data_IF_904610780382
#
_entry.id   IF_904610780382
#
_cell.length_a   1.000
_cell.length_b   1.000
_cell.length_c   1.000
_cell.angle_alpha   90.00
_cell.angle_beta   90.00
_cell.angle_gamma   90.00
#
_symmetry.space_group_name_H-M   'P 1'
#
loop_
_entity.id
_entity.type
_entity.pdbx_description
1 polymer ?
#
# COMPACT_ATOMS: atom_id res chain seq x y z
N UNK A 1 -2.10 -8.28 37.21
CA UNK A 1 -3.03 -7.07 36.21
C UNK A 1 -2.85 -5.96 37.37
N UNK A 2 -2.62 -5.04 36.29
CA UNK A 2 -2.47 -3.48 36.70
C UNK A 2 -3.97 -3.06 36.35
N UNK A 3 -4.34 -2.14 36.82
CA UNK A 3 -5.75 -1.30 36.71
C UNK A 3 -5.53 0.19 37.40
N UNK A 4 -5.74 0.68 36.41
CA UNK A 4 -6.16 2.29 36.72
C UNK A 4 -7.33 3.10 36.38
N UNK A 5 -7.85 3.68 37.18
CA UNK A 5 -9.61 4.35 36.61
C UNK A 5 -8.63 6.31 36.46
N UNK A 6 -9.18 6.08 35.20
CA UNK A 6 -8.83 8.06 35.07
C UNK A 6 -10.00 8.25 34.51
N UNK A 7 -10.26 9.99 35.17
CA UNK A 7 -11.28 10.79 34.95
C UNK A 7 -11.01 11.92 34.36
N UNK A 8 -11.49 12.07 33.35
CA UNK A 8 -11.09 13.29 32.30
C UNK A 8 -12.42 13.82 32.23
N UNK A 9 -12.40 15.40 31.83
CA UNK A 9 -13.48 15.72 31.52
C UNK A 9 -13.24 16.06 29.76
N UNK A 10 -14.67 15.44 29.11
CA UNK A 10 -14.40 15.65 27.90
C UNK A 10 -15.03 17.00 27.39
N UNK A 11 -13.98 17.92 27.22
CA UNK A 11 -14.35 19.03 26.76
C UNK A 11 -14.93 19.13 25.00
N UNK A 12 -16.19 19.53 24.76
CA UNK A 12 -16.87 19.30 23.22
C UNK A 12 -16.20 21.04 22.43
N UNK A 13 -15.83 20.17 21.62
CA UNK A 13 -15.85 21.74 20.42
C UNK A 13 -16.88 22.20 20.27
N UNK A 14 -16.37 23.57 19.80
CA UNK A 14 -17.19 24.87 19.64
C UNK A 14 -18.44 24.49 18.65
N UNK A 15 -18.73 23.28 18.03
CA UNK A 15 -20.10 23.02 17.25
C UNK A 15 -20.34 22.27 17.67
N UNK A 16 -20.06 21.76 19.07
CA UNK A 16 -20.74 20.25 19.65
C UNK A 16 -22.25 20.55 20.18
N UNK A 17 -23.36 19.98 20.25
CA UNK A 17 -24.81 20.40 20.68
C UNK A 17 -24.85 20.33 22.09
N UNK A 18 -23.63 19.12 22.47
CA UNK A 18 -23.08 18.84 23.72
C UNK A 18 -22.61 19.15 24.76
N UNK A 19 -22.74 19.14 25.97
CA UNK A 19 -22.16 19.68 27.36
C UNK A 19 -20.99 19.50 27.39
N UNK A 20 -19.77 19.56 27.83
CA UNK A 20 -18.81 18.97 28.67
C UNK A 20 -19.38 17.98 29.59
N UNK A 21 -18.42 16.56 29.64
CA UNK A 21 -19.13 15.66 30.19
C UNK A 21 -17.79 14.91 31.39
N UNK A 22 -18.43 14.97 32.41
CA UNK A 22 -16.69 13.52 32.95
C UNK A 22 -17.09 12.50 32.43
N UNK A 23 -15.57 11.91 31.62
CA UNK A 23 -15.75 10.11 31.33
C UNK A 23 -14.93 10.20 32.43
N UNK A 24 -15.23 8.88 32.92
CA UNK A 24 -14.54 7.49 33.60
C UNK A 24 -14.23 6.28 32.93
N UNK A 25 -12.91 6.36 32.69
CA UNK A 25 -12.26 5.27 31.95
C UNK A 25 -11.65 4.25 32.70
N UNK A 26 -11.67 2.61 32.74
CA UNK A 26 -10.90 1.77 32.64
C UNK A 26 -9.86 1.11 32.20
N UNK A 27 -8.67 1.53 32.68
CA UNK A 27 -7.41 0.71 32.02
C UNK A 27 -7.15 -0.37 32.69
N UNK A 28 -6.82 -1.25 32.45
CA UNK A 28 -6.13 -2.78 32.48
C UNK A 28 -4.99 -3.15 31.61
N UNK A 29 -3.94 -3.73 32.10
CA UNK A 29 -2.64 -3.61 31.51
C UNK A 29 -1.95 -5.21 32.28
N UNK A 30 -1.69 -5.96 31.89
CA UNK A 30 -0.68 -7.41 31.83
C UNK A 30 0.82 -6.94 31.86
N UNK A 31 1.43 -8.00 31.61
CA UNK A 31 2.69 -8.14 31.85
C UNK A 31 3.12 -7.45 30.28
N UNK A 32 2.19 -8.01 29.36
CA UNK A 32 2.32 -7.74 28.00
C UNK A 32 1.97 -6.32 28.08
N UNK A 33 1.29 -5.50 28.33
CA UNK A 33 1.00 -4.32 28.16
C UNK A 33 -0.79 -4.12 28.01
N UNK A 34 -1.24 -2.93 27.24
CA UNK A 34 -2.74 -2.39 27.63
C UNK A 34 -3.41 -4.07 27.25
N UNK A 35 -4.31 -3.98 27.79
CA UNK A 35 -5.66 -4.84 27.60
C UNK A 35 -6.64 -4.46 26.62
N UNK A 36 -6.60 -4.54 25.35
CA UNK A 36 -7.19 -4.10 24.22
C UNK A 36 -8.59 -4.99 23.73
N UNK A 37 -8.49 -5.78 24.58
CA UNK A 37 -10.26 -6.48 24.45
C UNK A 37 -10.51 -8.01 25.50
N UNK A 38 -11.63 -8.39 25.33
CA UNK A 38 -11.81 -9.90 25.99
C UNK A 38 -12.30 -10.57 24.85
N UNK A 39 -12.27 -11.43 25.05
CA UNK A 39 -13.36 -12.84 24.42
C UNK A 39 -12.87 -14.39 24.85
N UNK A 40 -13.33 -15.72 23.95
CA UNK A 40 -13.43 -16.86 23.96
C UNK A 40 -12.56 -17.46 23.43
N UNK A 41 -11.59 -18.15 23.71
CA UNK A 41 -10.78 -19.16 22.97
C UNK A 41 -10.88 -20.28 23.27
N UNK A 42 -10.22 -21.40 22.32
CA UNK A 42 -10.28 -23.25 22.61
C UNK A 42 -8.83 -22.86 23.45
N UNK A 43 -8.83 -23.73 24.50
CA UNK A 43 -8.14 -24.26 25.32
C UNK A 43 -7.31 -25.08 24.61
N UNK A 44 -6.16 -24.90 24.11
CA UNK A 44 -5.26 -25.99 23.52
C UNK A 44 -4.90 -27.53 24.55
N UNK A 45 -4.76 -26.86 26.03
CA UNK A 45 -4.88 -28.49 26.83
C UNK A 45 -6.31 -29.32 26.92
N UNK A 46 -7.10 -28.64 26.86
CA UNK A 46 -8.57 -29.32 27.38
C UNK A 46 -9.46 -29.27 26.24
N UNK A 47 -9.29 -28.42 25.24
CA UNK A 47 -10.74 -28.18 23.91
C UNK A 47 -11.66 -27.30 24.11
N UNK A 48 -11.64 -27.09 25.76
CA UNK A 48 -12.82 -26.23 25.95
C UNK A 48 -12.84 -24.36 25.69
N UNK A 49 -13.68 -23.68 25.60
CA UNK A 49 -14.01 -22.71 25.23
C UNK A 49 -13.96 -22.12 26.85
N UNK A 50 -12.56 -21.10 26.73
CA UNK A 50 -12.57 -20.00 28.08
C UNK A 50 -12.06 -18.68 27.90
N UNK A 51 -12.51 -17.91 28.91
CA UNK A 51 -12.55 -16.39 28.78
C UNK A 51 -10.93 -15.99 28.58
N UNK A 52 -10.61 -15.13 27.95
CA UNK A 52 -9.55 -14.69 27.97
C UNK A 52 -9.64 -13.43 27.72
N UNK A 53 -8.54 -12.59 27.98
CA UNK A 53 -8.26 -11.06 27.68
C UNK A 53 -6.80 -11.20 26.85
N UNK A 54 -7.35 -10.24 25.63
CA UNK A 54 -6.24 -9.94 24.30
C UNK A 54 -5.62 -8.26 24.67
N UNK A 55 -4.07 -8.43 25.14
CA UNK A 55 -3.57 -7.35 25.43
C UNK A 55 -2.21 -7.03 23.95
N UNK A 56 -1.74 -5.32 23.94
CA UNK A 56 -1.06 -5.31 22.69
C UNK A 56 0.58 -5.09 23.36
N UNK A 57 1.60 -5.82 22.82
CA UNK A 57 2.59 -5.89 23.47
C UNK A 57 3.41 -5.31 22.41
N UNK A 58 3.77 -3.66 22.90
CA UNK A 58 4.09 -2.88 21.88
C UNK A 58 6.08 -2.90 22.42
N UNK A 59 6.80 -2.92 21.18
CA UNK A 59 8.40 -3.11 22.04
C UNK A 59 8.96 -1.72 22.50
N UNK A 60 8.61 -0.36 21.79
CA UNK A 60 8.97 0.57 22.25
C UNK A 60 8.15 0.93 23.32
N UNK A 61 7.12 0.28 24.15
CA UNK A 61 6.12 0.36 25.51
C UNK A 61 7.05 1.08 26.46
N UNK A 62 6.78 1.81 27.18
CA UNK A 62 8.11 2.84 28.42
C UNK A 62 9.28 2.86 27.78
N UNK A 63 9.40 3.06 26.44
CA UNK A 63 10.64 3.77 25.44
C UNK A 63 10.26 4.55 24.64
N UNK A 64 9.40 5.46 25.16
CA UNK A 64 9.16 6.30 24.05
C UNK A 64 9.77 7.25 23.29
N UNK A 65 10.80 7.73 24.58
CA UNK A 65 11.78 8.59 23.97
C UNK A 65 13.36 7.58 22.92
N UNK A 66 13.21 6.32 23.06
CA UNK A 66 14.17 5.58 23.15
C UNK A 66 14.88 5.56 21.08
N UNK A 67 13.83 6.57 20.41
CA UNK A 67 14.40 6.65 19.02
C UNK A 67 15.23 8.54 19.05
N UNK A 68 15.11 9.25 19.99
CA UNK A 68 15.91 10.39 20.53
C UNK A 68 17.17 10.09 20.05
N UNK A 69 18.07 9.55 20.69
CA UNK A 69 19.57 9.35 20.24
C UNK A 69 19.52 9.85 18.47
N UNK A 70 19.20 8.80 17.87
CA UNK A 70 19.27 8.62 16.51
C UNK A 70 19.15 10.02 15.77
N UNK A 71 17.22 10.72 16.14
CA UNK A 71 17.32 11.83 15.71
C UNK A 71 18.27 13.47 16.43
N UNK A 72 19.63 12.53 17.42
CA UNK A 72 20.16 14.02 17.84
C UNK A 72 21.32 13.93 17.34
N UNK A 73 21.38 12.67 16.90
CA UNK A 73 22.90 12.18 15.77
C UNK A 73 22.96 12.79 14.66
N UNK A 74 21.61 12.59 13.43
CA UNK A 74 21.87 12.72 12.59
C UNK A 74 21.03 14.38 12.20
N UNK A 75 20.67 15.37 13.44
CA UNK A 75 20.54 16.72 13.73
C UNK A 75 22.04 17.37 14.12
N UNK A 76 22.81 16.57 13.86
CA UNK A 76 24.52 17.27 14.45
C UNK A 76 25.65 16.58 13.82
N UNK A 77 26.23 17.82 13.20
CA UNK A 77 27.01 17.53 12.02
C UNK A 77 28.40 17.07 12.69
N UNK A 78 28.84 17.23 13.94
CA UNK A 78 29.83 16.43 14.77
C UNK A 78 29.74 15.06 14.67
N UNK A 79 28.42 14.59 14.47
CA UNK A 79 28.26 13.06 14.67
C UNK A 79 28.21 12.27 13.10
N UNK A 80 27.79 12.77 12.00
CA UNK A 80 27.58 12.14 10.78
C UNK A 80 28.43 12.36 9.90
N UNK A 81 29.85 12.34 9.12
CA UNK A 81 30.11 12.55 8.89
C UNK A 81 30.43 11.64 7.37
N UNK A 82 29.76 10.36 7.20
CA UNK A 82 29.70 9.22 6.17
C UNK A 82 28.32 8.50 6.55
N UNK A 83 27.92 7.56 5.22
CA UNK A 83 27.13 7.00 5.55
C UNK A 83 26.79 5.40 6.86
N UNK A 84 28.61 5.24 6.56
CA UNK A 84 29.04 4.48 7.94
C UNK A 84 28.59 5.21 9.33
N UNK A 85 28.23 6.12 9.62
CA UNK A 85 28.20 7.14 10.56
C UNK A 85 26.33 6.87 11.24
N UNK A 86 26.07 7.51 9.60
CA UNK A 86 24.16 7.52 9.36
C UNK A 86 23.74 6.23 9.69
N UNK A 87 24.84 4.71 9.55
CA UNK A 87 24.04 3.45 9.90
C UNK A 87 24.00 2.92 11.41
N UNK A 88 25.20 3.93 12.03
CA UNK A 88 25.56 3.41 13.42
C UNK A 88 24.50 4.33 14.20
N UNK A 89 23.79 5.27 13.76
CA UNK A 89 22.67 6.31 14.27
C UNK A 89 21.34 5.86 13.94
N UNK A 90 21.20 5.12 13.02
CA UNK A 90 19.82 4.49 12.34
C UNK A 90 19.71 3.56 13.04
N UNK A 91 20.69 2.47 13.76
CA UNK A 91 20.49 1.79 14.56
C UNK A 91 19.99 1.77 15.92
N UNK A 92 20.16 3.23 16.15
CA UNK A 92 19.43 3.30 17.74
C UNK A 92 18.13 3.56 17.19
N UNK A 93 17.38 4.18 16.09
CA UNK A 93 16.17 4.38 15.81
C UNK A 93 15.32 3.19 16.40
N UNK A 94 14.13 3.09 17.37
CA UNK A 94 13.30 2.14 17.99
C UNK A 94 12.33 1.95 17.28
N UNK A 95 12.03 2.87 16.96
CA UNK A 95 10.74 2.67 15.62
C UNK A 95 10.91 1.85 14.34
N UNK A 96 9.66 1.29 13.95
CA UNK A 96 9.59 0.86 12.88
C UNK A 96 9.32 1.88 11.26
N UNK A 97 11.05 2.60 10.81
CA UNK A 97 11.08 3.09 9.89
C UNK A 97 11.78 3.19 8.60
N UNK A 98 11.47 3.53 7.75
CA UNK A 98 13.02 3.66 6.81
C UNK A 98 13.65 4.47 6.24
N UNK A 99 15.12 4.95 6.44
CA UNK A 99 15.85 5.89 6.59
C UNK A 99 16.33 5.70 5.16
N UNK A 100 16.60 7.00 4.93
CA UNK A 100 17.42 7.51 3.41
C UNK A 100 19.06 8.02 4.25
N UNK A 101 20.18 8.28 3.53
CA UNK A 101 21.16 8.78 3.58
C UNK A 101 22.21 9.12 2.24
N UNK A 102 21.96 10.28 1.74
CA UNK A 102 22.89 11.13 0.97
C UNK A 102 23.78 11.87 1.21
N UNK A 103 25.09 11.86 0.47
CA UNK A 103 26.46 12.76 0.89
C UNK A 103 26.68 12.95 -0.83
N UNK A 104 27.53 13.41 -1.39
CA UNK A 104 28.47 13.99 -2.19
C UNK A 104 29.62 12.42 -2.79
N UNK A 105 28.93 11.36 -2.15
CA UNK A 105 29.73 9.85 -2.86
C UNK A 105 28.61 8.56 -2.44
N UNK A 106 28.15 8.85 -1.29
CA UNK A 106 27.11 7.75 -0.99
C UNK A 106 26.20 8.27 -1.00
N UNK A 107 24.98 6.72 -1.00
CA UNK A 107 23.35 6.75 -0.64
C UNK A 107 23.37 5.69 0.13
N UNK A 108 22.64 5.44 1.18
CA UNK A 108 22.27 4.31 2.50
C UNK A 108 20.86 4.38 2.56
N UNK A 109 20.62 3.07 3.27
CA UNK A 109 19.22 2.79 3.54
C UNK A 109 19.47 2.12 4.51
N UNK A 110 18.26 1.88 5.87
CA UNK A 110 18.18 1.39 7.00
C UNK A 110 16.83 1.39 7.01
N UNK A 111 16.62 0.23 7.55
CA UNK A 111 15.01 -0.19 8.24
C UNK A 111 15.28 -0.64 9.70
N UNK A 112 14.88 0.30 10.18
CA UNK A 112 14.83 0.58 11.75
C UNK A 112 13.95 0.12 12.25
N UNK A 113 14.36 -0.22 14.08
CA UNK A 113 13.14 -0.79 14.96
C UNK A 113 13.44 -2.23 15.85
N UNK A 114 13.18 -1.39 17.08
CA UNK A 114 13.39 -2.46 18.17
C UNK A 114 12.90 -4.07 17.77
N UNK A 115 12.95 -4.56 17.19
CA UNK A 115 12.43 -5.95 16.79
C UNK A 115 12.28 -6.84 17.52
N UNK A 116 11.18 -7.71 18.25
CA UNK A 116 11.84 -8.74 19.07
C UNK A 116 11.47 -10.03 18.32
N UNK A 117 12.70 -10.97 18.98
CA UNK A 117 13.08 -12.27 18.67
C UNK A 117 11.83 -12.84 19.33
N UNK A 118 10.98 -13.64 18.62
CA UNK A 118 10.00 -14.27 18.70
C UNK A 118 10.41 -16.15 18.73
N UNK A 119 10.00 -16.70 19.57
CA UNK A 119 9.83 -18.36 19.34
C UNK A 119 9.84 -18.73 18.55
N UNK A 120 10.67 -19.64 17.91
CA UNK A 120 10.60 -19.84 16.68
C UNK A 120 9.26 -21.10 16.12
N UNK A 121 8.59 -21.79 17.24
CA UNK A 121 7.87 -22.29 16.92
C UNK A 121 6.44 -21.73 17.26
N UNK A 122 5.92 -20.27 17.37
CA UNK A 122 4.97 -19.43 17.27
C UNK A 122 4.50 -19.04 15.95
N UNK A 123 3.45 -18.58 15.52
CA UNK A 123 2.96 -18.25 13.76
C UNK A 123 2.96 -16.35 14.45
N UNK A 124 3.79 -15.81 13.91
CA UNK A 124 3.85 -14.09 14.01
C UNK A 124 2.63 -13.44 13.79
N UNK A 125 1.93 -14.29 12.81
CA UNK A 125 0.79 -13.62 12.02
C UNK A 125 -1.13 -13.54 13.09
N UNK A 126 -0.35 -14.39 14.25
CA UNK A 126 -1.82 -14.77 15.41
C UNK A 126 -1.29 -14.20 16.61
N UNK A 127 -2.33 -13.56 17.60
CA UNK A 127 -2.26 -13.59 19.02
C UNK A 127 -1.49 -14.79 20.04
N UNK A 128 -0.81 -14.70 20.53
CA UNK A 128 0.27 -15.16 21.03
C UNK A 128 -0.02 -15.91 22.95
N UNK A 129 -0.07 -16.77 23.32
CA UNK A 129 -0.49 -17.48 24.61
C UNK A 129 0.24 -16.44 25.39
N UNK A 130 -0.19 -15.55 26.53
CA UNK A 130 -0.01 -14.87 27.33
C UNK A 130 1.02 -15.58 28.59
N UNK A 131 1.18 -16.89 28.91
CA UNK A 131 1.17 -17.84 29.79
C UNK A 131 2.41 -17.86 30.16
N UNK A 132 3.63 -16.92 29.76
CA UNK A 132 5.04 -17.09 30.00
C UNK A 132 6.12 -17.87 28.67
N UNK A 133 5.55 -19.24 28.34
CA UNK A 133 6.07 -19.74 27.55
C UNK A 133 6.53 -19.84 26.50
N UNK A 134 6.15 -18.57 26.02
CA UNK A 134 5.78 -17.78 24.53
C UNK A 134 6.54 -16.83 24.25
N UNK A 135 7.35 -15.92 25.71
CA UNK A 135 7.76 -14.89 25.86
C UNK A 135 8.79 -14.07 24.34
N UNK A 136 9.00 -13.26 24.43
CA UNK A 136 9.98 -12.27 23.51
C UNK A 136 11.13 -12.69 23.74
N UNK A 137 12.28 -13.64 22.78
CA UNK A 137 13.89 -14.21 23.56
C UNK A 137 14.92 -12.79 23.15
N UNK A 138 14.65 -11.72 23.40
CA UNK A 138 15.41 -10.35 23.46
C UNK A 138 14.83 -9.80 22.04
N UNK A 139 15.38 -9.28 21.35
CA UNK A 139 15.47 -7.94 20.61
C UNK A 139 16.58 -8.50 19.62
N UNK A 140 16.17 -8.60 18.20
CA UNK A 140 17.63 -8.48 17.29
C UNK A 140 18.65 -7.47 17.13
N UNK A 141 19.63 -7.95 17.24
CA UNK A 141 20.61 -7.22 17.00
C UNK A 141 20.71 -5.24 16.46
N UNK A 142 21.01 -4.44 16.73
CA UNK A 142 20.93 -3.63 15.85
C UNK A 142 22.30 -2.29 15.99
N UNK A 143 23.28 -2.28 15.15
CA UNK A 143 24.35 -1.83 15.50
C UNK A 143 24.81 -1.21 14.54
N UNK A 144 24.25 -1.14 12.83
CA UNK A 144 24.48 -0.26 11.56
C UNK A 144 25.75 -1.17 11.08
N UNK A 145 26.67 -2.10 11.57
CA UNK A 145 27.40 -2.82 11.05
C UNK A 145 26.99 -3.50 9.73
N UNK A 146 28.30 -4.03 8.77
CA UNK A 146 27.75 -4.62 7.66
C UNK A 146 27.11 -6.26 7.87
N UNK A 147 27.28 -6.57 9.42
CA UNK A 147 26.95 -7.99 9.28
C UNK A 147 25.24 -7.49 10.28
N UNK A 148 24.62 -6.77 10.48
CA UNK A 148 23.35 -6.00 11.11
C UNK A 148 22.31 -7.23 10.48
N UNK A 149 21.63 -8.11 11.13
CA UNK A 149 20.18 -8.48 10.44
C UNK A 149 19.05 -7.55 10.06
N UNK A 150 19.36 -6.18 10.38
CA UNK A 150 18.51 -5.24 10.36
C UNK A 150 18.51 -5.04 8.45
N UNK A 151 17.46 -4.82 7.21
CA UNK A 151 17.72 -4.26 6.08
C UNK A 151 18.31 -3.34 5.85
N UNK A 152 19.56 -3.72 5.34
CA UNK A 152 20.32 -2.07 4.88
C UNK A 152 20.80 -2.00 3.57
N UNK A 153 21.78 -1.13 3.38
CA UNK A 153 22.30 -0.85 2.06
C UNK A 153 23.24 0.47 2.05
N UNK A 154 24.26 0.28 1.68
CA UNK A 154 25.57 1.58 0.97
C UNK A 154 25.72 1.41 -0.12
N UNK A 155 25.63 2.36 -1.49
CA UNK A 155 25.52 2.39 -2.94
C UNK A 155 25.29 1.01 -3.51
N UNK A 156 23.69 0.50 -3.07
CA UNK A 156 23.87 -0.54 -4.02
C UNK A 156 23.63 -0.52 -5.37
N UNK A 157 24.14 -1.69 -6.01
CA UNK A 157 24.31 -1.98 -7.47
C UNK A 157 23.63 -1.62 -8.44
N UNK A 158 22.40 -0.78 -7.91
CA UNK A 158 21.25 -0.57 -8.72
C UNK A 158 21.48 1.03 -8.72
N UNK A 159 22.30 1.77 -8.12
CA UNK A 159 22.76 2.93 -8.59
C UNK A 159 21.51 3.91 -7.97
N UNK A 160 20.64 3.67 -7.60
CA UNK A 160 19.37 3.89 -6.31
C UNK A 160 18.73 3.52 -5.49
N UNK A 161 18.21 4.28 -4.66
CA UNK A 161 17.14 3.57 -3.45
C UNK A 161 15.70 4.13 -3.66
N UNK A 162 14.71 3.75 -3.88
CA UNK A 162 13.27 4.18 -3.76
C UNK A 162 12.44 2.77 -2.77
N UNK A 163 11.50 3.93 -1.68
CA UNK A 163 10.57 2.97 -1.13
C UNK A 163 9.47 4.24 -1.05
N UNK A 164 8.13 3.64 -1.16
CA UNK A 164 7.14 4.27 -1.09
C UNK A 164 6.04 2.88 0.21
N UNK A 165 6.97 2.70 1.41
CA UNK A 165 6.23 1.89 1.82
C UNK A 165 6.12 0.34 1.45
N UNK A 166 6.72 0.16 0.69
CA UNK A 166 6.76 -1.24 0.24
C UNK A 166 7.86 -2.37 0.84
N UNK A 167 8.26 -3.15 0.94
CA UNK A 167 8.72 -4.73 1.58
C UNK A 167 9.71 -4.26 1.44
N UNK A 168 11.07 -3.78 2.57
CA UNK A 168 12.54 -3.17 2.79
C UNK A 168 13.35 -4.16 2.03
N UNK A 169 13.20 -5.99 2.01
CA UNK A 169 14.28 -6.38 1.40
C UNK A 169 13.55 -8.61 1.05
N UNK A 170 13.82 -8.78 0.10
CA UNK A 170 13.51 -10.61 0.70
C UNK A 170 13.90 -10.85 1.68
N UNK A 171 12.82 -11.66 2.17
CA UNK A 171 13.22 -12.34 3.65
C UNK A 171 12.65 -12.18 4.63
N UNK A 172 12.29 -10.70 4.68
CA UNK A 172 11.82 -9.88 5.44
C UNK A 172 10.40 -9.80 5.71
N UNK A 173 10.00 -10.01 6.91
CA UNK A 173 8.51 -9.99 7.25
C UNK A 173 7.73 -8.66 7.82
N UNK A 174 6.17 -9.16 7.06
CA UNK A 174 5.73 -7.56 6.92
C UNK A 174 5.12 -7.80 8.39
N UNK A 175 4.32 -6.69 8.88
CA UNK A 175 3.65 -6.67 9.60
C UNK A 175 2.51 -7.57 9.88
N UNK A 176 1.96 -8.05 11.12
CA UNK A 176 1.03 -8.87 11.16
C UNK A 176 -0.30 -8.42 10.59
N UNK A 177 -0.52 -6.92 10.64
CA UNK A 177 -1.52 -6.21 9.93
C UNK A 177 -1.14 -5.75 8.57
N UNK A 178 -0.08 -6.13 7.79
CA UNK A 178 -0.26 -5.76 6.19
C UNK A 178 -0.08 -7.10 5.55
N UNK A 179 -0.92 -7.11 4.22
CA UNK A 179 -0.94 -8.19 3.40
C UNK A 179 -0.86 -7.75 2.28
N UNK A 180 -0.46 -7.04 2.14
CA UNK A 180 -0.39 -6.27 0.95
C UNK A 180 1.15 -6.00 0.03
N UNK A 181 1.37 -6.54 0.64
CA UNK A 181 3.23 -7.42 0.05
C UNK A 181 3.29 -7.68 -0.49
N UNK A 182 3.47 -7.91 -2.11
CA UNK A 182 3.28 -8.62 -3.01
C UNK A 182 4.23 -8.29 -4.10
N UNK A 183 4.14 -8.94 -4.90
CA UNK A 183 4.71 -8.78 -6.84
C UNK A 183 4.95 -7.40 -7.26
N UNK A 184 3.01 -6.53 -7.06
CA UNK A 184 2.82 -5.57 -7.17
C UNK A 184 2.96 -4.88 -6.04
N UNK A 185 3.47 -3.70 -6.12
CA UNK A 185 3.29 -2.64 -4.46
C UNK A 185 3.65 -1.25 -5.54
N UNK A 186 2.72 0.18 -5.37
CA UNK A 186 2.93 1.52 -5.79
C UNK A 186 4.14 2.32 -5.71
N UNK A 187 5.25 1.20 -4.52
CA UNK A 187 6.89 2.16 -5.36
C UNK A 187 7.29 1.24 -6.81
N UNK A 188 6.42 0.86 -7.31
CA UNK A 188 7.18 0.45 -8.63
C UNK A 188 6.86 1.64 -9.40
N UNK A 189 5.57 2.41 -9.83
CA UNK A 189 5.47 3.56 -10.29
C UNK A 189 6.91 5.00 -10.07
N UNK A 190 7.18 4.73 -8.91
CA UNK A 190 8.32 5.17 -8.57
C UNK A 190 9.73 4.70 -9.24
N UNK A 191 9.98 3.61 -9.01
CA UNK A 191 10.90 2.79 -8.68
C UNK A 191 11.56 2.30 -10.53
N UNK A 192 10.57 2.22 -10.91
CA UNK A 192 10.87 2.31 -12.89
C UNK A 192 10.98 3.36 -13.31
N UNK A 193 10.76 4.93 -13.13
CA UNK A 193 11.43 6.12 -13.69
C UNK A 193 12.17 6.30 -13.55
N UNK A 194 12.51 5.77 -11.73
CA UNK A 194 14.23 6.48 -11.19
C UNK A 194 15.40 5.37 -12.24
N UNK A 195 14.47 3.72 -12.12
CA UNK A 195 15.91 3.18 -12.97
C UNK A 195 15.92 3.39 -14.39
N UNK A 196 14.74 4.04 -14.79
CA UNK A 196 15.54 4.48 -16.33
C UNK A 196 16.37 5.88 -16.61
N UNK A 197 15.93 6.80 -15.44
CA UNK A 197 17.19 7.74 -15.33
C UNK A 197 18.30 7.14 -15.26
N UNK A 198 18.19 6.43 -14.24
CA UNK A 198 19.55 6.01 -13.54
C UNK A 198 20.45 5.01 -14.96
N UNK A 199 19.48 4.62 -15.42
CA UNK A 199 20.09 3.72 -16.77
C UNK A 199 20.35 4.98 -17.68
N UNK A 200 19.75 5.47 -17.98
CA UNK A 200 20.27 7.23 -19.12
C UNK A 200 21.54 7.79 -18.50
N UNK A 201 21.09 7.87 -17.54
CA UNK A 201 22.71 8.79 -16.63
C UNK A 201 22.23 10.05 -16.71
N UNK A 202 23.34 10.90 -16.41
CA UNK A 202 23.15 12.53 -16.29
C UNK A 202 21.93 12.76 -15.45
N UNK A 203 21.00 12.31 -14.54
CA UNK A 203 20.51 12.28 -13.61
C UNK A 203 20.18 13.60 -13.35
N UNK A 204 19.10 15.07 -13.24
CA UNK A 204 19.12 16.40 -12.84
C UNK A 204 18.04 16.18 -11.84
N UNK A 205 18.06 17.33 -11.02
CA UNK A 205 16.84 17.61 -9.73
C UNK A 205 15.30 17.60 -10.65
N UNK A 206 15.79 18.47 -12.08
CA UNK A 206 14.55 17.99 -12.65
C UNK A 206 13.72 16.79 -13.20
N UNK A 207 14.40 16.03 -13.45
CA UNK A 207 14.60 14.98 -13.82
C UNK A 207 13.96 14.00 -12.67
N UNK A 208 13.97 13.72 -11.28
CA UNK A 208 13.79 13.79 -10.42
C UNK A 208 12.28 14.44 -9.84
N UNK A 209 12.16 15.79 -9.72
CA UNK A 209 10.41 16.46 -10.08
C UNK A 209 9.90 15.93 -10.81
N UNK A 210 9.95 15.37 -12.08
CA UNK A 210 9.24 15.30 -12.80
C UNK A 210 9.34 13.34 -12.79
N UNK A 211 9.91 12.71 -12.55
CA UNK A 211 9.39 11.47 -11.77
C UNK A 211 9.19 10.85 -10.86
N UNK A 212 8.78 11.67 -10.05
CA UNK A 212 7.96 12.16 -8.57
C UNK A 212 6.72 12.40 -8.95
N UNK A 213 6.45 13.55 -9.84
CA UNK A 213 5.06 13.59 -10.23
C UNK A 213 4.40 13.02 -11.63
N UNK A 214 5.34 12.22 -12.46
CA UNK A 214 4.74 11.28 -13.38
C UNK A 214 4.20 9.81 -12.59
N UNK A 215 5.12 9.88 -11.78
CA UNK A 215 4.76 8.65 -10.49
C UNK A 215 3.56 8.42 -9.73
N UNK A 216 3.05 9.49 -9.30
CA UNK A 216 2.03 10.40 -8.91
C UNK A 216 0.80 9.86 -9.22
N UNK A 217 0.64 10.31 -10.95
CA UNK A 217 0.06 10.15 -11.43
C UNK A 217 -1.16 8.73 -11.99
N UNK A 218 -0.23 7.79 -11.66
CA UNK A 218 -0.13 6.50 -12.22
C UNK A 218 -1.15 6.17 -11.56
N UNK A 219 -2.02 4.92 -12.25
CA UNK A 219 -3.48 4.03 -11.85
C UNK A 219 -2.45 2.95 -11.78
N UNK A 220 -2.70 2.39 -10.54
CA UNK A 220 -1.55 1.02 -10.88
C UNK A 220 -2.61 -0.26 -10.69
N UNK A 221 -3.94 -0.43 -11.13
CA UNK A 221 -4.58 -1.44 -11.64
C UNK A 221 -4.19 -1.02 -12.64
N UNK A 222 -4.57 -0.33 -13.88
CA UNK A 222 -4.29 -0.27 -15.40
C UNK A 222 -2.64 -0.10 -15.69
N UNK A 223 -1.81 0.08 -14.68
CA UNK A 223 -0.46 -0.02 -15.09
C UNK A 223 0.42 -1.75 -14.69
N UNK A 224 -0.45 -2.28 -14.16
CA UNK A 224 -0.36 -3.69 -13.67
C UNK A 224 -0.92 -4.75 -13.65
N UNK A 225 -1.84 -4.60 -14.08
CA UNK A 225 -3.16 -5.55 -14.70
C UNK A 225 -3.47 -6.28 -16.16
N UNK A 226 -3.37 -4.98 -16.86
CA UNK A 226 -3.43 -4.65 -18.40
C UNK A 226 -2.67 -5.71 -19.00
N UNK A 227 -2.03 -5.44 -18.83
CA UNK A 227 -0.92 -6.40 -19.73
C UNK A 227 -1.10 -7.96 -19.70
N UNK A 228 -1.37 -7.81 -18.13
CA UNK A 228 -1.51 -9.97 -18.03
C UNK A 228 -3.04 -10.17 -18.31
N UNK A 229 -3.94 -9.36 -18.18
CA UNK A 229 -5.06 -9.54 -18.82
C UNK A 229 -5.34 -9.80 -20.28
N UNK A 230 -4.47 -9.02 -21.32
CA UNK A 230 -4.32 -9.72 -22.39
C UNK A 230 -3.48 -10.29 -22.59
N UNK A 231 -2.38 -10.80 -22.21
CA UNK A 231 -1.66 -12.28 -21.77
C UNK A 231 -2.71 -13.75 -21.80
N UNK A 232 -3.79 -13.27 -20.84
CA UNK A 232 -4.36 -14.30 -20.40
C UNK A 232 -5.71 -14.76 -21.08
N UNK A 233 -5.77 -13.60 -22.06
CA UNK A 233 -7.24 -13.53 -23.11
C UNK A 233 -6.68 -13.71 -24.53
N UNK A 234 -5.27 -14.19 -24.79
CA UNK A 234 -4.82 -14.50 -25.87
C UNK A 234 -5.36 -15.45 -26.50
N UNK A 235 -5.97 -15.90 -27.46
CA UNK A 235 -6.54 -16.85 -28.40
C UNK A 235 -8.24 -16.92 -28.27
N UNK A 236 -8.45 -16.16 -27.19
CA UNK A 236 -9.67 -16.03 -26.81
C UNK A 236 -10.96 -15.38 -28.25
N UNK A 237 -11.71 -15.76 -28.51
CA UNK A 237 -12.94 -15.01 -29.17
C UNK A 237 -13.61 -14.14 -28.12
N UNK A 238 -13.43 -12.63 -28.89
CA UNK A 238 -13.97 -11.07 -27.85
C UNK A 238 -15.26 -10.86 -29.15
N UNK A 239 -16.23 -10.15 -28.41
CA UNK A 239 -16.82 -9.53 -28.99
C UNK A 239 -16.17 -8.03 -29.45
N UNK A 240 -16.71 -7.57 -30.70
CA UNK A 240 -16.69 -6.04 -30.76
C UNK A 240 -16.29 -4.94 -29.93
N UNK A 241 -17.20 -4.75 -29.12
CA UNK A 241 -16.78 -4.11 -28.02
C UNK A 241 -15.87 -4.45 -26.93
N UNK A 242 -15.74 -5.85 -26.29
CA UNK A 242 -14.91 -6.40 -25.83
C UNK A 242 -13.41 -6.04 -26.23
N UNK A 243 -13.02 -6.50 -27.50
CA UNK A 243 -12.42 -6.07 -28.49
C UNK A 243 -11.82 -4.00 -28.19
N UNK A 244 -12.78 -3.60 -28.54
CA UNK A 244 -12.70 -2.27 -28.42
C UNK A 244 -11.92 -1.68 -26.90
N UNK A 245 -13.18 -2.19 -25.37
CA UNK A 245 -12.69 -1.83 -24.43
C UNK A 245 -10.98 -2.19 -23.97
N UNK A 246 -10.69 -3.66 -24.48
CA UNK A 246 -9.21 -4.23 -24.48
C UNK A 246 -8.32 -2.99 -25.09
N UNK A 247 -8.48 -2.87 -25.98
CA UNK A 247 -7.90 -1.74 -26.89
C UNK A 247 -7.41 -0.77 -26.09
N UNK A 248 -8.80 0.12 -26.08
CA UNK A 248 -9.04 1.14 -24.56
C UNK A 248 -7.67 1.04 -23.64
N UNK A 249 -7.57 -0.20 -22.77
CA UNK A 249 -7.14 0.19 -21.57
C UNK A 249 -5.64 -0.65 -21.97
N UNK A 250 -5.43 -1.64 -22.97
CA UNK A 250 -4.01 -1.57 -23.77
C UNK A 250 -3.07 -0.51 -23.72
N UNK A 251 -3.57 0.30 -24.63
CA UNK A 251 -3.38 1.69 -25.46
C UNK A 251 -3.00 3.35 -23.88
N UNK A 252 -4.07 2.44 -23.30
CA UNK A 252 -3.69 4.01 -21.86
C UNK A 252 -2.59 3.23 -21.00
N UNK A 253 -2.52 1.57 -20.87
CA UNK A 253 -1.27 0.93 -20.23
C UNK A 253 0.17 1.15 -20.90
N UNK A 254 0.36 1.42 -22.14
CA UNK A 254 1.01 2.09 -22.76
C UNK A 254 1.45 3.20 -23.01
N UNK A 255 0.53 3.74 -22.74
CA UNK A 255 0.67 5.35 -22.13
C UNK A 255 1.42 6.09 -20.98
N UNK A 256 1.37 4.60 -20.02
CA UNK A 256 1.71 4.68 -17.75
C UNK A 256 0.45 4.67 -17.78
N UNK A 257 -0.79 4.65 -18.15
CA UNK A 257 -1.59 4.32 -16.96
C UNK A 257 -1.81 5.65 -16.31
N UNK A 258 -1.74 6.65 -16.75
CA UNK A 258 -2.02 7.71 -16.03
C UNK A 258 -4.14 8.20 -15.92
N UNK A 259 -4.15 8.65 -14.85
CA UNK A 259 -4.86 9.96 -14.20
C UNK A 259 -4.56 11.35 -14.21
N UNK A 260 -4.64 11.92 -15.42
CA UNK A 260 -4.22 13.38 -15.54
C UNK A 260 -4.82 14.10 -16.63
N UNK A 261 -5.19 15.59 -16.40
CA UNK A 261 -6.13 15.83 -17.40
C UNK A 261 -4.95 17.26 -18.12
N UNK A 262 -4.28 17.09 -18.21
CA UNK A 262 -2.87 17.92 -19.14
C UNK A 262 -3.80 18.98 -20.01
N UNK A 263 -4.54 18.17 -21.27
CA UNK A 263 -4.67 18.88 -22.28
C UNK A 263 -5.94 19.57 -21.91
N UNK A 264 -6.80 19.12 -21.10
CA UNK A 264 -8.42 19.79 -20.55
C UNK A 264 -8.38 19.85 -19.23
N UNK A 265 -8.30 20.75 -17.91
CA UNK A 265 -8.50 20.48 -16.78
C UNK A 265 -9.94 20.03 -16.55
N UNK A 266 -10.98 19.89 -17.25
CA UNK A 266 -12.16 19.50 -16.77
C UNK A 266 -12.32 18.02 -17.10
N UNK A 267 -11.76 17.06 -17.40
CA UNK A 267 -11.87 16.02 -18.46
C UNK A 267 -10.28 15.02 -18.23
N UNK A 268 -10.53 13.83 -17.78
CA UNK A 268 -8.92 12.87 -17.77
C UNK A 268 -8.36 12.93 -19.43
N UNK A 269 -7.42 13.16 -19.87
CA UNK A 269 -7.03 12.88 -21.15
C UNK A 269 -7.25 11.77 -21.99
N UNK A 270 -7.15 10.51 -21.01
CA UNK A 270 -7.47 9.16 -21.35
C UNK A 270 -8.90 8.71 -20.16
N UNK A 271 -9.55 9.78 -20.32
CA UNK A 271 -10.55 8.81 -18.88
C UNK A 271 -11.49 7.91 -19.11
N UNK A 272 -11.44 7.35 -20.54
CA UNK A 272 -12.65 6.39 -21.14
C UNK A 272 -12.14 5.26 -20.60
N UNK A 273 -10.65 4.88 -20.34
CA UNK A 273 -9.82 3.92 -19.66
C UNK A 273 -9.69 3.85 -18.59
N UNK A 274 -9.89 4.94 -17.32
CA UNK A 274 -10.22 5.05 -16.36
C UNK A 274 -11.83 4.59 -16.25
N UNK A 275 -12.23 5.51 -16.84
CA UNK A 275 -14.05 5.07 -16.42
C UNK A 275 -14.33 3.06 -16.76
N UNK A 276 -13.26 2.88 -17.76
CA UNK A 276 -13.86 0.84 -18.11
C UNK A 276 -12.59 0.27 -17.10
N UNK A 277 -11.68 0.81 -16.59
CA UNK A 277 -10.78 0.10 -15.28
C UNK A 277 -11.39 0.38 -14.05
N UNK A 278 -11.95 1.34 -13.75
CA UNK A 278 -13.01 1.49 -12.10
C UNK A 278 -14.26 0.40 -12.09
N UNK A 279 -14.76 0.25 -13.14
CA UNK A 279 -15.56 -0.50 -13.36
C UNK A 279 -15.05 -1.76 -12.95
N UNK A 280 -14.35 -2.20 -14.08
CA UNK A 280 -13.62 -3.77 -14.53
C UNK A 280 -12.76 -3.82 -13.36
N UNK A 281 -11.87 -3.65 -12.34
CA UNK A 281 -11.17 -3.74 -11.27
C UNK A 281 -12.27 -4.80 -10.14
N UNK A 282 -12.96 -4.23 -9.99
CA UNK A 282 -13.73 -5.17 -8.99
C UNK A 282 -14.41 -6.63 -9.35
N UNK A 283 -14.68 -6.86 -10.80
CA UNK A 283 -15.76 -7.71 -11.36
C UNK A 283 -14.13 -8.16 -11.73
N UNK A 284 -13.30 -7.87 -11.95
CA UNK A 284 -11.87 -8.73 -12.32
C UNK A 284 -11.49 -9.70 -10.82
N UNK A 285 -11.98 -9.22 -9.93
CA UNK A 285 -11.50 -9.62 -8.47
C UNK A 285 -12.83 -11.23 -8.19
N UNK A 286 -13.94 -10.81 -8.55
CA UNK A 286 -14.81 -11.61 -8.34
C UNK A 286 -14.52 -12.89 -9.57
N UNK A 287 -14.25 -12.58 -10.38
CA UNK A 287 -13.91 -13.22 -11.85
C UNK A 287 -12.73 -14.55 -11.64
N UNK A 288 -11.75 -13.63 -10.23
CA UNK A 288 -10.81 -14.92 -9.92
C UNK A 288 -11.22 -15.41 -9.11
N UNK A 289 -11.59 -15.19 -8.22
CA UNK A 289 -11.67 -15.45 -6.69
C UNK A 289 -12.84 -15.95 -6.00
N UNK A 290 -13.95 -15.34 -6.74
CA UNK A 290 -15.74 -16.19 -6.49
C UNK A 290 -15.52 -18.01 -6.37
N UNK A 291 -15.19 -18.20 -7.34
CA UNK A 291 -14.97 -20.43 -7.53
C UNK A 291 -14.07 -20.73 -5.87
N UNK A 292 -13.68 -19.98 -5.21
CA UNK A 292 -12.56 -20.06 -4.20
C UNK A 292 -13.44 -20.09 -2.76
N UNK A 293 -14.11 -18.75 -2.81
CA UNK A 293 -14.53 -17.70 -1.64
C UNK A 293 -15.96 -17.70 -1.85
N UNK A 294 -16.83 -17.94 -0.80
CA UNK A 294 -18.29 -17.60 -0.34
C UNK A 294 -18.18 -16.03 -0.41
N UNK A 295 -19.67 -15.76 -0.72
CA UNK A 295 -20.09 -13.94 -0.25
C UNK A 295 -19.38 -13.07 1.16
N UNK A 296 -19.15 -14.55 2.06
CA UNK A 296 -18.90 -14.15 3.32
C UNK A 296 -17.13 -13.90 3.53
N UNK A 297 -16.91 -14.97 2.82
CA UNK A 297 -15.34 -15.13 2.85
C UNK A 297 -14.64 -14.40 2.19
N UNK A 298 -15.14 -13.63 0.97
CA UNK A 298 -14.96 -12.46 0.38
C UNK A 298 -15.32 -11.27 0.71
N UNK A 299 -16.22 -11.11 1.77
CA UNK A 299 -16.61 -9.61 2.47
C UNK A 299 -15.39 -9.72 3.98
N UNK A 300 -15.05 -10.88 4.40
CA UNK A 300 -14.15 -11.10 5.50
C UNK A 300 -12.62 -10.62 4.79
N UNK A 301 -12.04 -10.97 3.67
CA UNK A 301 -10.73 -10.66 3.31
C UNK A 301 -10.93 -9.26 2.92
N UNK A 302 -12.05 -8.78 2.00
CA UNK A 302 -12.09 -7.23 1.74
C UNK A 302 -11.95 -6.04 2.94
N UNK A 303 -12.09 -6.79 4.64
CA UNK A 303 -12.41 -5.92 5.76
C UNK A 303 -11.08 -6.15 5.93
N UNK A 304 -9.79 -7.11 5.65
CA UNK A 304 -8.38 -7.53 6.13
C UNK A 304 -7.78 -6.47 5.65
N UNK A 305 -7.88 -6.19 4.14
CA UNK A 305 -7.37 -5.80 2.70
C UNK A 305 -8.47 -5.10 1.64
N UNK A 306 -8.71 -3.90 1.86
CA UNK A 306 -9.76 -3.85 0.93
C UNK A 306 -9.24 -3.45 -0.40
N UNK A 307 -10.31 -3.70 -1.17
CA UNK A 307 -9.53 -4.84 -2.89
C UNK A 307 -8.51 -3.81 -3.58
N UNK A 308 -9.27 -2.57 -3.45
CA UNK A 308 -8.10 -1.28 -3.63
C UNK A 308 -8.63 -0.27 -2.75
N UNK A 309 -7.34 0.63 -3.16
CA UNK A 309 -7.23 2.02 -2.73
C UNK A 309 -7.27 3.12 -3.27
N UNK A 310 -8.65 3.83 -4.26
CA UNK A 310 -8.36 4.47 -5.04
C UNK A 310 -7.95 5.78 -5.14
N UNK A 311 -7.41 6.65 -5.57
CA UNK A 311 -7.68 8.08 -5.85
C UNK A 311 -9.18 8.61 -5.21
N UNK A 312 -8.90 9.29 -4.48
CA UNK A 312 -9.82 10.36 -3.80
C UNK A 312 -9.20 11.25 -2.52
N UNK A 313 -10.22 11.78 -1.84
CA UNK A 313 -10.35 13.14 -0.80
C UNK A 313 -8.98 12.88 0.00
N UNK A 314 -8.18 12.05 0.73
CA UNK A 314 -7.13 11.92 0.98
C UNK A 314 -5.59 12.42 0.36
N UNK A 315 -5.81 12.21 -1.00
CA UNK A 315 -4.70 12.22 -1.63
C UNK A 315 -3.68 11.11 -1.93
N UNK A 316 -3.39 10.25 -0.96
CA UNK A 316 -2.79 9.16 -1.19
C UNK A 316 -3.47 7.63 -1.44
N UNK A 317 -2.58 6.97 -2.08
CA UNK A 317 -3.56 6.23 -2.90
C UNK A 317 -2.79 4.78 -3.12
N UNK A 318 -2.97 3.49 -3.78
CA UNK A 318 -2.31 2.38 -3.96
C UNK A 318 -1.77 1.29 -2.74
N UNK A 319 -1.59 2.25 -1.50
CA UNK A 319 -0.90 1.57 -0.21
C UNK A 319 -1.38 -0.15 0.40
N UNK A 320 -2.62 -0.22 -0.09
CA UNK A 320 -3.06 -1.58 -0.13
C UNK A 320 -3.85 -2.16 -1.15
N UNK A 321 -4.14 -3.32 -1.51
CA UNK A 321 -5.26 -3.47 -2.55
C UNK A 321 -4.79 -5.12 -3.24
N UNK A 322 -5.74 -5.90 -3.97
CA UNK A 322 -5.46 -6.95 -4.38
C UNK A 322 -4.53 -6.84 -6.00
N UNK A 323 -3.84 -5.87 -6.03
CA UNK A 323 -3.32 -6.19 -7.62
C UNK A 323 -2.50 -6.85 -6.86
N UNK A 324 -1.59 -7.04 -6.39
CA UNK A 324 -0.34 -8.48 -6.67
C UNK A 324 -1.12 -9.83 -6.45
N UNK A 325 -2.08 -9.46 -6.08
CA UNK A 325 -3.04 -11.05 -6.34
C UNK A 325 -3.24 -11.36 -7.09
N UNK A 326 -4.02 -10.18 -8.04
CA UNK A 326 -4.65 -10.41 -9.68
C UNK A 326 -4.20 -10.98 -10.59
N UNK A 327 -2.57 -9.62 -10.30
CA UNK A 327 -1.82 -9.91 -11.41
C UNK A 327 -0.66 -11.39 -11.18
N UNK A 328 -0.42 -12.05 -10.11
CA UNK A 328 -0.07 -13.29 -10.02
C UNK A 328 -0.80 -14.11 -10.38
N UNK A 329 -2.10 -13.92 -10.13
CA UNK A 329 -3.07 -15.16 -10.70
C UNK A 329 -3.38 -15.13 -12.38
N UNK A 330 -3.37 -13.96 -12.83
CA UNK A 330 -3.68 -13.93 -14.24
C UNK A 330 -2.02 -14.28 -14.91
N UNK A 331 -1.19 -14.56 -14.02
CA UNK A 331 0.23 -14.87 -14.52
C UNK A 331 0.16 -16.40 -14.54
N UNK A 332 -0.31 -16.69 -13.33
CA UNK A 332 -0.41 -18.95 -13.01
C UNK A 332 -1.12 -18.78 -14.17
N UNK A 333 -2.49 -18.16 -14.70
CA UNK A 333 -3.30 -18.65 -15.57
C UNK A 333 -2.81 -19.26 -17.40
N UNK A 334 -1.74 -18.45 -17.57
CA UNK A 334 -1.09 -18.52 -18.27
C UNK A 334 0.07 -18.85 -18.80
N UNK A 335 0.58 -19.28 -17.49
CA UNK A 335 1.69 -20.68 -16.69
C UNK A 335 1.97 -20.80 -15.51
N UNK A 336 1.06 -22.30 -15.36
CA UNK A 336 0.87 -22.52 -14.86
C UNK A 336 2.17 -23.24 -13.56
N UNK A 337 3.50 -23.68 -13.79
CA UNK A 337 4.87 -23.58 -13.50
C UNK A 337 5.70 -22.27 -13.09
N UNK A 338 4.71 -20.85 -12.86
CA UNK A 338 5.30 -20.18 -12.51
C UNK A 338 6.44 -20.24 -11.19
N UNK A 339 6.99 -19.47 -10.70
CA UNK A 339 8.23 -19.40 -9.77
C UNK A 339 8.40 -18.26 -8.92
N UNK A 340 8.18 -17.86 -8.19
CA UNK A 340 7.09 -18.07 -7.27
C UNK A 340 5.95 -18.09 -7.65
N UNK A 341 5.11 -18.75 -7.26
CA UNK A 341 3.88 -18.78 -7.87
C UNK A 341 3.03 -19.04 -6.63
N UNK A 342 1.80 -18.67 -6.63
CA UNK A 342 0.74 -18.94 -5.63
C UNK A 342 0.52 -20.57 -5.24
N UNK A 343 -0.44 -20.64 -4.05
CA UNK A 343 -0.54 -22.33 -3.92
C UNK A 343 -0.89 -22.99 -5.09
N UNK A 344 -2.14 -22.22 -5.65
CA UNK A 344 -2.68 -23.00 -6.57
C UNK A 344 -3.13 -21.51 -7.62
N UNK A 345 -3.75 -21.81 -8.79
CA UNK A 345 -3.32 -21.30 -10.08
C UNK A 345 -5.29 -21.07 -9.47
N UNK A 346 -5.69 -19.64 -9.13
CA UNK A 346 -6.89 -19.22 -8.90
C UNK A 346 -7.85 -18.67 -10.09
N UNK A 347 -7.17 -18.26 -10.46
CA UNK A 347 -8.01 -17.87 -11.90
C UNK A 347 -8.40 -19.39 -12.80
N UNK A 348 -10.16 -19.69 -13.18
CA UNK A 348 -10.46 -20.28 -13.99
C UNK A 348 -10.36 -21.94 -13.18
N UNK A 349 -10.15 -21.80 -11.69
CA UNK A 349 -9.89 -22.88 -11.27
C UNK A 349 -8.97 -23.95 -11.53
N UNK A 350 -7.66 -23.23 -12.42
CA UNK A 350 -6.71 -24.25 -12.85
C UNK A 350 -6.71 -24.04 -14.09
N UNK A 351 -7.75 -23.88 -15.26
CA UNK A 351 -8.46 -23.81 -16.76
C UNK A 351 -7.99 -22.57 -16.77
N UNK A 352 -7.24 -22.71 -17.95
CA UNK A 352 -6.81 -21.21 -19.00
C UNK A 352 -8.26 -20.70 -19.59
N UNK A 353 -9.14 -21.59 -20.16
CA UNK A 353 -10.13 -21.88 -20.97
C UNK A 353 -11.61 -21.18 -19.97
N UNK A 354 -11.42 -21.85 -18.84
CA UNK A 354 -12.07 -20.87 -17.79
C UNK A 354 -12.21 -19.45 -17.38
N UNK A 355 -11.09 -19.14 -17.07
CA UNK A 355 -10.11 -18.05 -16.67
C UNK A 355 -10.97 -17.09 -17.97
N UNK A 356 -10.65 -17.10 -18.73
CA UNK A 356 -10.57 -16.55 -20.22
C UNK A 356 -11.98 -16.04 -20.34
N UNK A 357 -13.04 -17.41 -19.92
CA UNK A 357 -14.63 -16.80 -20.21
C UNK A 357 -14.56 -16.25 -18.66
N UNK A 358 -14.36 -16.39 -17.66
CA UNK A 358 -14.51 -15.63 -16.26
C UNK A 358 -14.29 -14.03 -17.03
N UNK A 359 -13.22 -13.97 -17.02
CA UNK A 359 -12.48 -12.53 -17.65
C UNK A 359 -13.36 -12.19 -18.87
N UNK A 360 -13.69 -12.40 -19.64
CA UNK A 360 -14.87 -11.89 -20.90
C UNK A 360 -16.00 -11.42 -20.54
N UNK A 361 -16.67 -12.69 -18.97
CA UNK A 361 -17.97 -12.14 -18.79
C UNK A 361 -17.59 -11.00 -17.55
N UNK A 362 -16.86 -10.94 -16.69
CA UNK A 362 -16.16 -9.25 -16.06
C UNK A 362 -16.26 -8.23 -17.26
N UNK A 363 -15.79 -8.17 -18.34
CA UNK A 363 -15.54 -6.91 -19.15
C UNK A 363 -17.03 -6.77 -19.74
N UNK A 364 -17.59 -8.01 -20.02
CA UNK A 364 -19.23 -7.81 -20.47
C UNK A 364 -19.81 -6.95 -19.68
N UNK A 365 -19.88 -7.65 -18.11
CA UNK A 365 -20.60 -6.56 -17.43
C UNK A 365 -19.85 -5.31 -17.32
N UNK A 366 -18.93 -5.28 -16.91
CA UNK A 366 -17.64 -3.78 -17.53
C UNK A 366 -18.76 -2.79 -18.43
N UNK A 367 -18.73 -3.47 -19.52
CA UNK A 367 -19.20 -2.63 -20.70
C UNK A 367 -20.75 -2.45 -20.69
N UNK A 368 -21.60 -3.62 -19.86
CA UNK A 368 -23.15 -3.39 -19.73
C UNK A 368 -23.21 -2.23 -18.58
N UNK A 369 -22.76 -2.04 -17.70
CA UNK A 369 -22.58 -0.91 -16.57
C UNK A 369 -22.25 0.32 -17.33
N UNK A 370 -21.40 0.33 -18.02
CA UNK A 370 -20.60 2.03 -18.48
C UNK A 370 -21.84 2.46 -19.68
N UNK A 371 -22.40 0.76 -20.32
CA UNK A 371 -23.48 1.21 -21.64
C UNK A 371 -24.87 1.99 -20.39
N UNK A 372 -25.06 1.21 -19.53
CA UNK A 372 -26.25 1.67 -19.02
C UNK A 372 -25.69 3.26 -17.84
N UNK A 373 -24.87 3.75 -17.69
CA UNK A 373 -24.22 5.22 -16.95
C UNK A 373 -24.07 6.12 -18.14
N UNK A 374 -23.79 5.59 -19.69
CA UNK A 374 -23.81 6.85 -20.09
C UNK A 374 -24.45 6.83 -21.68
N UNK A 375 -25.10 6.15 -21.25
CA UNK A 375 -26.67 5.71 -22.69
C UNK A 375 -25.96 5.61 -23.60
N UNK A 376 -24.41 5.39 -24.00
CA UNK A 376 -24.21 4.20 -25.38
C UNK A 376 -23.01 3.22 -25.03
N UNK A 377 -23.77 2.35 -26.02
CA UNK A 377 -23.13 0.83 -26.00
C UNK A 377 -21.25 0.96 -27.10
N UNK A 378 -21.20 1.97 -27.15
CA UNK A 378 -19.96 2.41 -27.85
C UNK A 378 -18.60 3.22 -26.67
N UNK A 379 -17.41 2.05 -26.20
CA UNK A 379 -17.29 2.52 -25.05
C UNK A 379 -15.74 3.90 -25.20
N UNK A 380 -16.15 4.29 -26.64
CA UNK A 380 -15.16 5.29 -26.66
C UNK A 380 -16.56 6.71 -26.53
N UNK A 381 -17.72 6.53 -25.85
CA UNK A 381 -18.21 7.47 -25.97
C UNK A 381 -17.96 7.58 -23.78
N UNK A 382 -17.65 6.40 -23.47
CA UNK A 382 -17.58 6.94 -22.11
C UNK A 382 -16.43 7.84 -21.93
N UNK A 383 -16.63 8.78 -20.70
CA UNK A 383 -15.73 10.06 -20.71
C UNK A 383 -15.30 9.84 -18.89
N UNK A 384 -13.74 10.33 -18.49
CA UNK A 384 -13.85 10.67 -16.71
C UNK A 384 -14.17 12.28 -17.45
N UNK A 385 -14.75 13.24 -17.01
CA UNK A 385 -15.41 14.56 -16.93
C UNK A 385 -15.83 14.99 -16.02
N UNK A 386 -15.71 16.44 -15.27
CA UNK A 386 -16.22 16.94 -14.08
C UNK A 386 -17.22 17.65 -14.55
N UNK A 387 -18.15 17.18 -15.49
CA UNK A 387 -19.55 17.24 -16.49
C UNK A 387 -20.09 16.52 -15.58
N UNK A 388 -19.80 14.79 -15.90
CA UNK A 388 -20.34 14.11 -15.58
C UNK A 388 -21.39 13.71 -14.07
N UNK A 389 -22.57 13.66 -13.80
CA UNK A 389 -23.15 13.61 -12.77
C UNK A 389 -23.96 12.67 -12.41
N UNK A 390 -24.28 11.58 -13.92
CA UNK A 390 -24.81 10.31 -13.80
C UNK A 390 -24.14 9.32 -12.65
N UNK A 391 -25.33 8.53 -11.98
CA UNK A 391 -24.59 7.47 -10.93
C UNK A 391 -23.98 6.44 -11.87
N UNK A 392 -22.54 6.43 -11.40
CA UNK A 392 -21.65 5.35 -12.02
C UNK A 392 -20.65 5.97 -13.16
N UNK A 393 -21.00 7.09 -13.65
CA UNK A 393 -20.39 7.67 -14.55
C UNK A 393 -18.75 8.12 -13.71
N UNK A 394 -17.91 8.42 -14.08
CA UNK A 394 -16.49 8.71 -13.81
C UNK A 394 -16.24 9.93 -13.50
N UNK A 395 -16.01 10.42 -12.97
CA UNK A 395 -15.79 11.91 -12.58
C UNK A 395 -14.41 12.31 -11.84
N UNK A 396 -13.58 12.99 -12.46
CA UNK A 396 -12.31 13.49 -11.96
C UNK A 396 -12.46 14.20 -10.88
N UNK A 397 -13.32 14.84 -9.93
CA UNK A 397 -13.50 15.68 -9.30
C UNK A 397 -14.03 14.38 -7.69
N UNK A 398 -14.26 13.52 -8.13
CA UNK A 398 -14.09 12.54 -6.77
C UNK A 398 -12.42 12.04 -6.59
N UNK A 399 -11.78 12.07 -7.55
CA UNK A 399 -10.33 11.85 -6.99
C UNK A 399 -10.04 13.17 -6.38
N UNK A 400 -9.82 14.60 -6.55
CA UNK A 400 -9.52 15.37 -6.33
C UNK A 400 -9.08 15.92 -4.54
N UNK A 401 -8.05 15.82 -4.05
CA UNK A 401 -7.26 15.92 -2.84
C UNK A 401 -8.35 17.40 -2.32
N UNK A 402 -8.68 16.78 -0.96
CA UNK A 402 -9.50 18.23 -0.32
C UNK A 402 -8.76 17.93 1.28
N UNK A 403 -8.59 19.67 1.09
CA UNK A 403 -7.88 20.43 2.04
C UNK A 403 -8.85 20.58 3.26
N UNK A 404 -8.51 19.79 4.60
CA UNK A 404 -9.15 20.24 6.11
C UNK A 404 -8.73 21.81 6.14
N UNK A 405 -9.55 22.77 6.54
CA UNK A 405 -8.99 24.09 6.94
C UNK A 405 -8.46 24.24 8.27
N UNK A 406 -7.39 24.84 8.28
CA UNK A 406 -6.76 24.96 9.62
C UNK A 406 -6.85 26.70 10.03
N UNK A 407 -7.99 26.87 10.79
CA UNK A 407 -8.41 28.34 10.80
C UNK A 407 -9.25 29.09 10.42
N UNK A 408 -9.36 29.90 9.78
CA UNK A 408 -10.67 30.53 8.83
C UNK A 408 -10.47 30.17 7.56
N UNK A 409 -9.15 29.86 7.11
CA UNK A 409 -9.21 29.98 5.30
C UNK A 409 -9.66 28.35 4.82
N UNK A 410 -10.63 28.34 3.93
CA UNK A 410 -10.31 27.40 3.16
C UNK A 410 -9.29 26.93 1.54
N UNK A 411 -8.42 26.50 1.74
CA UNK A 411 -8.05 26.22 0.46
C UNK A 411 -8.48 25.39 -0.83
N UNK A 412 -8.74 26.13 -2.17
CA UNK A 412 -9.26 25.08 -3.11
C UNK A 412 -8.95 23.96 -3.18
N UNK A 413 -9.65 22.64 -3.36
CA UNK A 413 -9.08 21.34 -4.02
C UNK A 413 -8.00 21.37 -5.06
N UNK A 414 -7.44 20.39 -5.04
CA UNK A 414 -6.46 20.33 -6.18
C UNK A 414 -6.98 19.23 -7.00
N UNK A 415 -6.34 18.58 -8.26
CA UNK A 415 -6.61 17.40 -9.06
C UNK A 415 -5.79 16.57 -8.10
N UNK A 416 -6.37 15.07 -7.88
CA UNK A 416 -5.43 14.08 -7.81
C UNK A 416 -4.23 14.15 -7.84
N UNK A 417 -3.02 13.64 -7.06
CA UNK A 417 -1.86 13.45 -7.63
C UNK A 417 -1.52 12.63 -6.11
N UNK A 418 -1.21 11.12 -6.55
CA UNK A 418 -0.67 10.27 -4.90
C UNK A 418 1.28 10.65 -4.92
N UNK A 419 1.31 11.52 -3.90
CA UNK A 419 2.55 12.35 -3.49
C UNK A 419 2.12 12.96 -2.22
N UNK A 420 3.26 13.05 -1.78
CA UNK A 420 3.45 13.40 -0.22
C UNK A 420 3.00 14.45 0.03
N UNK A 421 3.08 14.82 1.33
CA UNK A 421 2.50 16.59 1.62
C UNK A 421 3.55 16.74 1.88
N UNK A 422 4.73 16.84 1.73
CA UNK A 422 5.73 17.58 1.19
C UNK A 422 6.75 17.21 0.37
N UNK A 423 7.75 17.90 -0.25
CA UNK A 423 8.58 17.43 -1.00
C UNK A 423 9.56 18.57 -0.91
N UNK A 424 11.46 17.41 -1.22
CA UNK A 424 12.70 17.87 -1.03
C UNK A 424 13.62 17.57 -1.96
N UNK A 425 13.95 18.09 -2.87
CA UNK A 425 15.14 17.87 -3.82
C UNK A 425 16.38 18.22 -3.45
N UNK A 426 17.26 17.61 -3.41
CA UNK A 426 18.61 18.18 -3.08
C UNK A 426 19.99 17.51 -3.44
N UNK A 427 20.64 18.15 -3.88
CA UNK A 427 21.39 17.57 -4.50
C UNK A 427 23.06 17.76 -3.86
N UNK A 428 24.12 16.81 -3.80
CA UNK A 428 24.98 17.24 -3.02
C UNK A 428 26.55 17.47 -4.48
N UNK A 429 26.82 18.51 -4.32
CA UNK A 429 27.88 18.76 -5.40
C UNK A 429 29.15 17.81 -5.24
N UNK A 430 29.32 16.78 -6.11
CA UNK A 430 30.80 15.72 -6.12
C UNK A 430 31.91 17.07 -5.41
N UNK A 431 32.80 16.91 -4.35
CA UNK A 431 33.88 17.00 -3.93
C UNK A 431 35.17 16.69 -4.33
N UNK A 432 35.72 17.26 -4.99
CA UNK A 432 36.86 17.29 -5.99
C UNK A 432 38.13 16.91 -4.38
#
# INVERSE_FOLDING_TARGET
>A
MYERTDREVAKTNPGSPNPPAVITIQIERTVHGPVAGRTLAIDPASGARIPVAVSIQRSTYGDELGSAPAFLEWNNPDFVHSAADFMRAAAKETGTFNWFYADSRDIAYYSSGKMPIRPSNIDPNFPTWGTGQFEWQGFLRADGSPGDPHPHAVNPGSGFLANWNNKPAPGWSAADSQYGYGPVYRSQSLSDRVRALVARGAVTQTDMVNAMEDAGTVDLDGSQLVTQLRAALAGATLTPAQSQALSILSAWAGNGAHRRATVNQNQYDEGTAVAIMDQFYPRLAHAVFDPWLDSGQFAQLVSLIWLNDPPGPKGSSYDAGWEGYLQRSLQQAVNPALSPGYSQNFCGSGSLAACQSALLAALQGTIDAETHAYGSADPAAWTCARSNQGRGQCNPAADDIVFSPVGLENLPNMPWVNRPTFQQVVEYPARH
#
